data_IF_154336978157
#
_entry.id   IF_154336978157
#
_cell.length_a   1.000
_cell.length_b   1.000
_cell.length_c   1.000
_cell.angle_alpha   90.00
_cell.angle_beta   90.00
_cell.angle_gamma   90.00
#
_symmetry.space_group_name_H-M   'P 1'
#
loop_
_entity.id
_entity.type
_entity.pdbx_description
1 polymer ?
#
# COMPACT_ATOMS: atom_id res chain seq x y z
N UNK A 1 -35.41 26.86 6.25
CA UNK A 1 -34.14 26.92 5.85
C UNK A 1 -33.29 25.50 6.40
N UNK A 2 -32.66 24.73 5.45
CA UNK A 2 -31.84 23.58 6.40
C UNK A 2 -30.88 24.53 6.85
N UNK A 3 -30.51 24.43 8.35
CA UNK A 3 -29.02 24.32 8.95
C UNK A 3 -27.70 24.40 8.22
N UNK A 4 -27.32 25.16 7.58
CA UNK A 4 -25.75 24.97 7.50
C UNK A 4 -24.48 24.82 8.71
N UNK A 5 -24.10 23.98 8.97
CA UNK A 5 -23.03 23.62 10.18
C UNK A 5 -22.19 24.18 9.70
N UNK A 6 -21.51 25.47 10.30
CA UNK A 6 -20.37 26.53 10.09
C UNK A 6 -18.96 25.52 10.38
N UNK A 7 -19.07 24.48 10.57
CA UNK A 7 -17.57 23.83 11.09
C UNK A 7 -17.44 22.87 9.77
N UNK A 8 -18.43 21.93 9.09
CA UNK A 8 -18.58 21.21 8.45
C UNK A 8 -18.14 21.76 6.87
N UNK A 9 -16.79 21.54 7.20
CA UNK A 9 -16.34 21.76 6.04
C UNK A 9 -14.21 21.52 6.08
N UNK A 10 -13.51 21.54 4.78
CA UNK A 10 -12.34 21.06 5.09
C UNK A 10 -11.95 19.32 5.32
N UNK A 11 -10.48 19.04 5.92
CA UNK A 11 -9.99 17.86 5.96
C UNK A 11 -10.53 16.92 7.36
N UNK A 12 -11.40 16.14 7.10
CA UNK A 12 -11.77 14.78 8.25
C UNK A 12 -10.87 13.50 7.96
N UNK A 13 -9.96 12.77 8.54
CA UNK A 13 -9.47 11.37 8.44
C UNK A 13 -10.47 10.48 9.04
N UNK A 14 -10.84 9.36 7.89
CA UNK A 14 -11.74 8.46 8.51
C UNK A 14 -10.84 7.12 9.06
N UNK A 15 -10.97 7.66 10.45
CA UNK A 15 -9.97 6.53 11.41
C UNK A 15 -9.61 5.37 10.99
N UNK A 16 -8.53 4.72 11.23
CA UNK A 16 -8.45 3.41 11.59
C UNK A 16 -8.98 2.71 13.53
N UNK A 17 -9.23 2.01 12.98
CA UNK A 17 -9.55 1.31 14.83
C UNK A 17 -8.14 0.90 14.75
N UNK A 18 -7.30 1.24 15.95
CA UNK A 18 -5.95 0.21 16.47
C UNK A 18 -6.40 -1.06 17.19
N UNK A 19 -6.42 -1.97 16.83
CA UNK A 19 -6.64 -3.61 17.65
C UNK A 19 -4.81 -4.28 18.12
N UNK A 20 -4.91 -4.68 18.98
CA UNK A 20 -3.80 -5.57 19.90
C UNK A 20 -3.59 -6.61 19.40
N UNK A 21 -2.88 -7.60 19.79
CA UNK A 21 -2.51 -9.21 19.48
C UNK A 21 -3.77 -9.95 19.47
N UNK A 22 -4.46 -9.68 20.49
CA UNK A 22 -5.55 -10.95 20.93
C UNK A 22 -7.05 -10.34 20.00
N UNK A 23 -6.97 -9.18 19.21
CA UNK A 23 -7.92 -8.40 18.90
C UNK A 23 -8.76 -7.81 19.77
N UNK A 24 -8.61 -6.96 20.58
CA UNK A 24 -9.06 -6.21 21.47
C UNK A 24 -8.47 -4.82 20.83
N UNK A 25 -9.71 -3.80 21.00
CA UNK A 25 -9.27 -2.40 20.90
C UNK A 25 -8.33 -1.69 21.51
N UNK A 26 -6.91 -1.09 21.20
CA UNK A 26 -6.08 -0.65 21.92
C UNK A 26 -5.71 0.78 22.01
N UNK A 27 -6.94 1.08 22.34
CA UNK A 27 -6.83 2.29 23.05
C UNK A 27 -5.75 3.73 23.35
N UNK A 28 -4.94 2.92 23.99
CA UNK A 28 -3.13 3.72 23.61
C UNK A 28 -3.26 4.01 22.09
N UNK A 29 -3.01 3.34 21.99
CA UNK A 29 -2.61 3.55 20.19
C UNK A 29 -3.63 4.42 19.54
N UNK A 30 -4.53 4.14 19.59
CA UNK A 30 -5.53 5.29 18.97
C UNK A 30 -5.68 6.54 19.67
N UNK A 31 -5.38 6.87 20.76
CA UNK A 31 -5.31 8.69 21.25
C UNK A 31 -4.35 8.65 20.46
N UNK A 32 -2.78 7.45 20.30
CA UNK A 32 -1.60 8.20 19.68
C UNK A 32 -2.16 8.94 18.14
N UNK A 33 -2.53 7.76 17.31
CA UNK A 33 -3.37 7.90 16.01
C UNK A 33 -4.07 9.34 15.85
N UNK A 34 -4.94 9.50 17.10
CA UNK A 34 -5.71 10.94 16.85
C UNK A 34 -4.60 12.28 17.26
N UNK A 35 -3.47 11.95 17.88
CA UNK A 35 -2.43 13.42 18.36
C UNK A 35 -1.74 13.68 17.24
N UNK A 36 -1.21 12.23 16.42
CA UNK A 36 -1.19 12.21 14.80
C UNK A 36 -1.21 13.01 13.91
N UNK A 37 -3.19 12.71 14.18
CA UNK A 37 -3.89 13.79 12.81
C UNK A 37 -3.86 15.13 12.94
N UNK A 38 -4.05 15.38 14.67
CA UNK A 38 -4.83 16.79 15.13
C UNK A 38 -4.18 18.28 14.28
N UNK A 39 -2.77 17.96 13.82
CA UNK A 39 -2.14 19.55 13.80
C UNK A 39 -2.83 19.93 12.29
N UNK A 40 -3.27 19.14 11.52
CA UNK A 40 -3.73 19.54 9.90
C UNK A 40 -5.25 18.84 9.46
N UNK A 41 -5.80 18.52 10.36
CA UNK A 41 -7.05 17.91 9.93
C UNK A 41 -8.17 19.12 10.46
N UNK A 42 -9.55 19.18 10.01
CA UNK A 42 -10.89 19.86 10.55
C UNK A 42 -11.24 19.50 11.93
N UNK A 43 -11.38 18.02 11.59
CA UNK A 43 -12.07 17.58 12.71
C UNK A 43 -11.71 15.76 12.49
N UNK A 44 -12.28 14.49 12.85
CA UNK A 44 -12.45 13.60 13.25
C UNK A 44 -13.19 12.52 13.01
N UNK A 45 -13.04 11.45 12.27
CA UNK A 45 -14.46 10.29 12.04
C UNK A 45 -13.54 9.03 12.43
N UNK A 46 -14.56 8.73 13.60
CA UNK A 46 -13.98 7.56 13.83
C UNK A 46 -14.85 6.60 13.56
N UNK A 47 -15.23 5.33 13.88
CA UNK A 47 -16.30 4.20 13.80
C UNK A 47 -16.16 4.40 11.91
N UNK A 48 -15.83 4.72 10.54
CA UNK A 48 -16.15 4.80 9.51
C UNK A 48 -16.41 3.08 9.15
N UNK A 49 -16.00 3.18 7.94
CA UNK A 49 -15.48 2.14 6.73
C UNK A 49 -14.07 1.68 7.45
N UNK A 50 -13.55 2.66 7.11
CA UNK A 50 -12.05 2.46 7.17
C UNK A 50 -11.59 2.24 8.77
N UNK A 51 -12.36 1.99 9.62
CA UNK A 51 -12.13 2.09 11.47
C UNK A 51 -12.65 0.67 11.49
N UNK A 52 -13.12 -0.26 10.36
CA UNK A 52 -13.87 -1.31 10.64
C UNK A 52 -14.99 -1.83 11.37
N UNK A 53 -15.68 -0.86 11.13
CA UNK A 53 -16.69 -0.60 12.25
C UNK A 53 -17.97 -1.73 12.33
N UNK A 54 -18.23 -2.63 11.12
CA UNK A 54 -19.23 -3.92 10.77
C UNK A 54 -18.18 -5.08 11.54
N UNK A 55 -17.01 -4.51 12.40
CA UNK A 55 -16.35 -5.75 12.80
C UNK A 55 -16.17 -5.12 14.66
N UNK A 56 -16.67 -3.96 14.90
CA UNK A 56 -16.65 -3.66 16.01
C UNK A 56 -18.09 -3.64 17.03
N UNK A 57 -18.01 -4.01 18.16
CA UNK A 57 -19.13 -3.92 18.78
C UNK A 57 -19.44 -2.65 19.18
N UNK A 58 -20.72 -2.64 19.59
CA UNK A 58 -22.08 -1.45 19.82
C UNK A 58 -20.84 -0.28 21.03
N UNK A 59 -20.38 -1.68 22.24
CA UNK A 59 -19.90 -0.91 23.55
C UNK A 59 -18.53 -0.33 23.03
N UNK A 60 -17.79 -1.09 21.59
CA UNK A 60 -16.25 -0.89 21.43
C UNK A 60 -16.64 1.15 20.70
N UNK A 61 -17.32 0.69 19.83
CA UNK A 61 -17.95 1.81 18.95
C UNK A 61 -18.10 2.66 19.86
N UNK A 62 -18.89 2.71 21.09
CA UNK A 62 -19.21 3.97 21.95
C UNK A 62 -17.78 4.90 22.51
N UNK A 63 -17.11 3.65 22.80
CA UNK A 63 -15.99 3.45 23.91
C UNK A 63 -14.65 4.80 23.01
N UNK A 64 -14.64 4.37 21.87
CA UNK A 64 -13.53 5.05 20.51
C UNK A 64 -14.40 6.42 20.31
N UNK A 65 -15.56 6.86 20.42
CA UNK A 65 -16.86 7.59 20.07
C UNK A 65 -15.60 8.37 21.22
N UNK A 66 -16.18 8.20 22.69
CA UNK A 66 -15.94 9.08 23.66
C UNK A 66 -14.22 9.28 23.60
N UNK A 67 -13.23 8.57 23.14
CA UNK A 67 -11.77 8.78 23.24
C UNK A 67 -11.82 9.59 21.52
N UNK A 68 -12.46 9.56 20.79
CA UNK A 68 -11.72 10.26 19.95
C UNK A 68 -12.34 12.02 20.42
N UNK A 69 -13.46 12.21 21.05
CA UNK A 69 -14.21 13.72 21.59
C UNK A 69 -13.63 14.06 22.55
N UNK A 70 -12.98 13.49 23.70
CA UNK A 70 -11.41 13.54 24.74
C UNK A 70 -10.69 14.38 24.14
N UNK A 71 -9.98 13.35 22.63
CA UNK A 71 -8.85 13.61 22.48
C UNK A 71 -8.71 15.09 21.07
N UNK A 72 -9.76 15.15 20.60
CA UNK A 72 -10.25 15.97 19.35
C UNK A 72 -9.76 17.60 19.59
N UNK A 73 -9.55 17.69 20.92
CA UNK A 73 -8.64 19.64 21.12
C UNK A 73 -9.77 20.49 20.50
N UNK A 74 -11.08 20.37 21.07
CA UNK A 74 -12.17 20.90 20.57
C UNK A 74 -12.56 20.98 18.80
N UNK A 75 -11.87 20.34 18.49
CA UNK A 75 -12.53 19.79 17.04
C UNK A 75 -13.65 19.06 16.95
N UNK A 76 -14.33 19.73 15.80
CA UNK A 76 -15.53 18.07 15.38
C UNK A 76 -15.37 16.83 15.80
N UNK A 77 -15.92 15.77 15.64
CA UNK A 77 -16.06 14.64 15.84
C UNK A 77 -17.47 14.00 15.08
N UNK A 78 -17.58 13.71 13.92
CA UNK A 78 -17.98 12.68 12.83
C UNK A 78 -18.66 11.34 13.44
N UNK A 79 -19.14 10.85 14.35
CA UNK A 79 -19.06 9.22 14.57
C UNK A 79 -19.60 8.87 13.44
N UNK A 80 -19.37 7.47 12.75
CA UNK A 80 -20.00 6.40 12.04
C UNK A 80 -21.09 5.57 13.53
N UNK A 81 -21.74 5.83 12.58
CA UNK A 81 -23.24 5.16 13.53
C UNK A 81 -23.96 4.35 11.92
N UNK A 82 -23.89 3.74 11.08
CA UNK A 82 -23.95 2.81 9.97
C UNK A 82 -24.42 1.57 10.73
N UNK A 83 -25.23 1.18 10.47
CA UNK A 83 -25.70 -0.39 10.84
C UNK A 83 -26.69 -0.99 9.51
N UNK A 84 -26.91 -2.01 9.24
CA UNK A 84 -27.52 -2.68 8.37
C UNK A 84 -29.20 -2.52 8.94
N UNK A 85 -29.42 -2.52 9.88
CA UNK A 85 -30.87 -2.24 10.91
C UNK A 85 -31.08 -0.56 11.10
N UNK A 86 -32.17 -0.28 10.52
CA UNK A 86 -32.64 1.13 11.22
C UNK A 86 -32.38 1.60 12.81
N UNK A 87 -32.92 -0.08 13.33
CA UNK A 87 -32.81 0.07 14.91
C UNK A 87 -31.66 0.33 15.73
N UNK A 88 -30.64 -0.82 14.85
CA UNK A 88 -29.51 -0.58 15.74
C UNK A 88 -28.68 0.72 15.27
N UNK A 89 -28.38 1.44 13.76
CA UNK A 89 -28.28 2.47 13.59
C UNK A 89 -28.64 3.73 14.50
N UNK A 90 -29.73 3.59 14.98
CA UNK A 90 -30.77 4.61 15.83
C UNK A 90 -29.97 4.21 16.94
N UNK A 91 -29.49 3.35 17.29
CA UNK A 91 -29.04 3.17 18.73
C UNK A 91 -27.66 3.48 18.83
N UNK A 92 -26.75 3.01 17.68
CA UNK A 92 -25.68 3.94 17.66
C UNK A 92 -25.93 5.34 17.63
N UNK A 93 -26.08 5.78 16.85
CA UNK A 93 -26.46 7.83 16.88
C UNK A 93 -26.98 8.28 18.35
N UNK A 94 -27.70 7.42 18.65
CA UNK A 94 -28.19 8.46 20.14
C UNK A 94 -26.87 7.92 21.71
N UNK A 95 -25.94 6.91 21.37
CA UNK A 95 -24.92 6.49 22.00
C UNK A 95 -23.67 7.84 21.55
N UNK A 96 -23.70 7.86 20.13
CA UNK A 96 -23.02 8.80 19.82
C UNK A 96 -23.35 9.97 20.06
N UNK A 97 -24.19 10.49 20.70
CA UNK A 97 -24.70 11.81 20.90
C UNK A 97 -24.48 11.73 22.59
N UNK A 98 -24.52 10.61 23.19
CA UNK A 98 -24.37 10.30 24.44
C UNK A 98 -22.91 10.60 25.16
N UNK A 99 -22.08 10.12 24.08
CA UNK A 99 -20.61 10.35 24.04
C UNK A 99 -20.29 11.54 23.58
N UNK A 100 -20.97 12.69 22.90
CA UNK A 100 -20.49 13.56 22.45
C UNK A 100 -20.20 14.51 21.44
N UNK A 101 -20.29 13.31 20.42
CA UNK A 101 -20.45 13.45 19.28
C UNK A 101 -20.59 14.90 18.62
N UNK A 102 -20.06 15.55 17.62
CA UNK A 102 -20.57 17.10 16.96
C UNK A 102 -21.73 16.20 15.29
N UNK A 103 -21.59 15.09 15.21
CA UNK A 103 -22.69 14.56 14.19
C UNK A 103 -22.33 13.36 13.99
N UNK A 104 -23.38 12.59 13.00
CA UNK A 104 -23.57 10.97 13.30
C UNK A 104 -23.06 11.10 10.88
N UNK A 105 -22.31 10.04 10.83
CA UNK A 105 -21.87 9.59 9.77
C UNK A 105 -22.54 8.25 9.63
N UNK A 106 -23.92 8.44 8.82
CA UNK A 106 -24.83 7.07 8.78
C UNK A 106 -24.76 6.81 7.26
N UNK A 107 -24.23 5.33 7.09
CA UNK A 107 -24.07 4.78 5.76
C UNK A 107 -25.84 3.92 5.28
N UNK A 108 -25.70 3.94 3.93
CA UNK A 108 -26.81 3.45 3.47
C UNK A 108 -26.91 1.94 3.55
N UNK A 109 -27.78 1.98 4.06
CA UNK A 109 -28.23 0.03 5.05
C UNK A 109 -27.69 -1.22 3.69
N UNK A 110 -27.19 -2.07 4.36
CA UNK A 110 -26.06 -2.66 3.13
C UNK A 110 -26.58 -3.96 3.62
N UNK A 111 -25.54 -5.31 2.96
CA UNK A 111 -26.26 -7.29 2.95
C UNK A 111 -27.44 -7.59 2.28
N UNK A 112 -28.56 -6.43 2.71
CA UNK A 112 -29.78 -6.86 2.38
C UNK A 112 -30.46 -5.90 1.69
N UNK A 113 -31.45 -5.59 0.68
CA UNK A 113 -30.90 -4.35 -0.44
C UNK A 113 -32.52 -3.64 -0.05
N UNK A 114 -32.95 -2.83 0.78
CA UNK A 114 -34.01 -2.43 1.06
C UNK A 114 -34.48 -1.27 -0.10
N UNK A 115 -36.00 -1.40 -0.53
CA UNK A 115 -36.48 -0.44 -1.34
C UNK A 115 -36.27 1.57 -0.94
N UNK A 116 -36.59 1.82 -2.07
CA UNK A 116 -36.13 3.53 -2.03
C UNK A 116 -36.79 4.01 -0.60
N UNK A 117 -38.37 3.75 -0.77
CA UNK A 117 -38.91 4.38 0.32
C UNK A 117 -38.24 3.21 2.06
N UNK A 118 -37.76 2.42 1.84
CA UNK A 118 -37.02 1.67 3.17
C UNK A 118 -35.82 2.01 3.43
N UNK A 119 -35.12 2.55 2.55
CA UNK A 119 -33.97 3.69 2.84
C UNK A 119 -34.63 5.14 3.32
N UNK A 120 -35.65 5.77 2.52
CA UNK A 120 -35.62 7.05 2.80
C UNK A 120 -36.20 7.05 4.52
N UNK A 121 -37.16 5.96 4.98
CA UNK A 121 -37.11 5.39 6.29
C UNK A 121 -36.30 5.14 7.48
N UNK A 122 -34.66 4.74 6.76
CA UNK A 122 -34.12 4.45 7.58
C UNK A 122 -33.45 5.60 8.19
N UNK A 123 -33.11 6.84 7.11
CA UNK A 123 -32.44 7.98 7.69
C UNK A 123 -33.62 9.03 8.66
N UNK A 124 -34.91 8.72 7.99
CA UNK A 124 -35.84 9.71 8.28
C UNK A 124 -35.77 9.46 10.30
N UNK A 125 -35.92 8.19 10.32
CA UNK A 125 -36.11 7.66 11.67
C UNK A 125 -35.06 7.97 12.73
N UNK A 126 -34.46 7.81 11.81
CA UNK A 126 -32.85 8.02 13.18
C UNK A 126 -32.68 9.64 12.81
N UNK A 127 -32.74 10.21 11.86
CA UNK A 127 -32.86 11.73 11.82
C UNK A 127 -33.72 12.48 13.46
N UNK A 128 -35.19 11.83 13.36
CA UNK A 128 -36.29 12.33 14.38
C UNK A 128 -35.81 11.15 15.87
N UNK A 129 -34.97 10.58 16.08
CA UNK A 129 -34.56 9.74 17.47
C UNK A 129 -33.37 10.78 17.65
N UNK A 130 -32.56 11.42 17.27
CA UNK A 130 -31.47 12.12 17.48
C UNK A 130 -31.71 13.53 17.24
N UNK A 131 -31.25 14.49 18.42
CA UNK A 131 -30.64 15.53 18.27
C UNK A 131 -29.64 16.09 17.98
N UNK A 132 -29.02 15.00 16.65
CA UNK A 132 -27.37 15.47 16.05
C UNK A 132 -27.70 15.70 14.83
N UNK A 133 -26.82 16.58 14.23
CA UNK A 133 -26.45 16.72 12.75
C UNK A 133 -26.14 14.99 12.12
N UNK A 134 -26.31 15.08 10.87
CA UNK A 134 -26.54 13.80 10.26
C UNK A 134 -25.78 14.37 8.64
N UNK A 135 -24.91 13.33 8.48
CA UNK A 135 -24.40 12.99 7.30
C UNK A 135 -24.76 11.73 6.25
N UNK A 136 -25.54 11.91 5.17
CA UNK A 136 -25.85 10.56 4.66
C UNK A 136 -24.40 10.17 3.90
N UNK A 137 -24.55 8.68 3.82
CA UNK A 137 -22.94 8.35 3.66
C UNK A 137 -22.92 7.51 1.99
N UNK A 138 -22.75 7.34 0.86
CA UNK A 138 -22.62 6.50 -0.34
C UNK A 138 -21.43 6.21 -0.57
N UNK A 139 -21.42 4.84 -0.58
CA UNK A 139 -20.43 4.14 -0.83
C UNK A 139 -20.75 2.39 -1.41
N UNK A 140 -21.04 2.54 -3.20
CA UNK A 140 -21.62 2.07 -3.52
C UNK A 140 -20.68 0.76 -3.56
N UNK A 141 -19.54 0.81 -3.70
CA UNK A 141 -18.30 -0.46 -3.38
C UNK A 141 -18.86 -1.67 -1.80
N UNK A 142 -19.49 -0.84 -1.69
CA UNK A 142 -19.61 -2.03 -0.16
C UNK A 142 -21.27 -2.28 -0.11
N UNK A 143 -21.50 -1.02 -0.39
CA UNK A 143 -23.62 -1.48 -0.76
C UNK A 143 -24.16 -2.24 -1.89
N UNK A 144 -23.43 -2.21 -2.56
CA UNK A 144 -23.68 -2.81 -4.05
C UNK A 144 -24.38 -1.22 -4.70
N UNK A 145 -25.20 -0.67 -4.42
CA UNK A 145 -25.72 0.41 -4.55
C UNK A 145 -25.88 1.99 -4.54
N UNK A 146 -26.14 2.98 -5.57
CA UNK A 146 -26.28 4.23 -5.55
C UNK A 146 -27.04 4.79 -4.48
N UNK A 147 -27.03 5.72 -2.98
CA UNK A 147 -28.16 6.13 -2.49
C UNK A 147 -29.24 7.26 -3.57
N UNK A 148 -30.12 6.69 -3.62
CA UNK A 148 -30.92 7.05 -5.32
C UNK A 148 -31.41 8.64 -5.05
N UNK A 149 -31.64 9.06 -5.82
CA UNK A 149 -31.35 10.90 -6.21
C UNK A 149 -32.63 11.68 -5.26
N UNK A 150 -33.51 11.14 -5.96
CA UNK A 150 -34.94 11.38 -5.28
C UNK A 150 -34.79 11.14 -3.79
N UNK A 151 -34.45 10.03 -3.02
CA UNK A 151 -34.56 9.88 -0.99
C UNK A 151 -33.24 11.20 -0.87
N UNK A 152 -31.82 11.51 -1.55
CA UNK A 152 -31.28 12.30 -1.10
C UNK A 152 -31.79 13.95 -1.09
N UNK A 153 -32.55 14.08 -2.34
CA UNK A 153 -33.16 15.43 -2.28
C UNK A 153 -34.51 15.44 -1.20
N UNK A 154 -35.65 14.46 -0.72
CA UNK A 154 -36.29 14.48 0.28
C UNK A 154 -35.74 14.17 1.47
N UNK A 155 -34.87 13.89 1.53
CA UNK A 155 -33.73 13.63 3.00
C UNK A 155 -33.22 15.74 3.12
N UNK A 156 -33.01 15.62 2.32
CA UNK A 156 -32.10 16.91 2.73
C UNK A 156 -33.18 17.90 2.85
N UNK A 157 -34.22 17.98 2.75
CA UNK A 157 -35.16 18.88 3.55
C UNK A 157 -35.64 18.30 5.22
N UNK A 158 -35.19 17.57 5.57
CA UNK A 158 -34.84 17.10 7.54
C UNK A 158 -33.76 18.57 7.72
N UNK A 159 -34.09 19.06 9.06
CA UNK A 159 -33.47 20.35 9.23
C UNK A 159 -32.51 19.54 9.84
N UNK A 160 -31.88 18.24 10.27
CA UNK A 160 -30.53 18.06 11.23
C UNK A 160 -30.10 16.79 9.75
N UNK A 161 -30.32 16.28 8.81
CA UNK A 161 -29.37 15.86 7.83
C UNK A 161 -29.11 17.32 7.24
N UNK A 162 -27.78 17.04 7.40
CA UNK A 162 -26.74 19.10 6.91
C UNK A 162 -25.57 18.68 5.74
N UNK A 163 -25.33 16.78 5.55
CA UNK A 163 -24.56 16.60 4.84
C UNK A 163 -24.43 15.40 4.30
N UNK A 164 -23.80 15.14 2.92
CA UNK A 164 -23.64 13.73 2.17
C UNK A 164 -22.31 13.93 1.81
N UNK A 165 -21.70 12.52 2.45
CA UNK A 165 -20.71 11.76 2.14
C UNK A 165 -20.38 10.86 0.75
N UNK A 166 -19.68 10.88 -0.31
CA UNK A 166 -19.55 10.22 -1.36
C UNK A 166 -18.14 10.03 -1.69
N UNK A 167 -18.49 8.45 -1.53
CA UNK A 167 -17.29 7.42 -1.84
C UNK A 167 -17.22 7.05 -2.76
N UNK A 168 -18.08 6.84 -3.64
CA UNK A 168 -18.14 6.13 -5.17
C UNK A 168 -17.15 6.23 -5.94
N UNK A 169 -16.49 7.58 -6.27
CA UNK A 169 -15.73 8.00 -7.15
C UNK A 169 -15.95 8.22 -8.55
N UNK A 170 -17.29 8.43 -7.77
CA UNK A 170 -17.89 8.86 -9.62
C UNK A 170 -18.42 10.46 -9.41
N UNK A 171 -17.74 11.02 -10.52
CA UNK A 171 -17.74 12.93 -10.14
C UNK A 171 -19.10 13.08 -10.93
N UNK A 172 -19.69 12.48 -12.18
CA UNK A 172 -20.93 12.71 -12.27
C UNK A 172 -21.81 12.56 -11.42
N UNK A 173 -21.83 11.62 -10.29
CA UNK A 173 -22.84 11.44 -9.46
C UNK A 173 -22.56 12.58 -8.55
N UNK A 174 -21.65 12.88 -7.99
CA UNK A 174 -20.99 13.58 -6.78
C UNK A 174 -21.54 14.87 -7.55
N UNK A 175 -21.47 15.16 -8.77
CA UNK A 175 -21.96 16.77 -9.55
C UNK A 175 -23.36 17.08 -9.67
N UNK A 176 -24.37 15.64 -9.86
CA UNK A 176 -25.66 15.80 -9.78
C UNK A 176 -26.18 16.17 -8.40
N UNK A 177 -25.85 15.55 -7.05
CA UNK A 177 -25.54 15.49 -6.01
C UNK A 177 -25.70 17.06 -5.67
N UNK A 178 -24.24 17.72 -6.07
CA UNK A 178 -24.73 18.87 -5.82
C UNK A 178 -25.15 19.95 -6.31
N UNK A 179 -25.60 19.76 -7.80
CA UNK A 179 -26.60 20.58 -8.42
C UNK A 179 -28.29 20.33 -7.95
N UNK A 180 -28.88 19.09 -7.10
CA UNK A 180 -30.21 19.18 -6.45
C UNK A 180 -29.99 19.47 -5.32
N UNK A 181 -29.21 19.45 -4.55
CA UNK A 181 -29.11 19.30 -2.76
C UNK A 181 -27.63 19.94 -2.13
N UNK A 182 -26.86 20.55 -3.29
CA UNK A 182 -26.04 21.90 -2.44
C UNK A 182 -25.96 22.85 -1.87
N UNK A 183 -27.11 23.07 -1.75
CA UNK A 183 -27.45 24.58 -1.50
C UNK A 183 -28.52 24.63 0.19
N UNK A 184 -28.67 23.33 -0.01
CA UNK A 184 -29.49 22.53 1.15
C UNK A 184 -28.40 21.96 2.27
N UNK A 185 -27.59 20.91 1.46
CA UNK A 185 -26.49 20.06 2.72
C UNK A 185 -25.10 20.36 1.95
N UNK A 186 -24.40 19.92 2.94
CA UNK A 186 -22.81 20.26 2.19
C UNK A 186 -22.05 18.74 2.01
N UNK A 187 -21.28 18.54 1.18
CA UNK A 187 -21.07 17.91 0.33
C UNK A 187 -19.81 17.51 0.19
N UNK A 188 -19.07 16.11 0.90
CA UNK A 188 -17.96 15.92 1.00
C UNK A 188 -17.54 14.68 0.45
N UNK A 189 -16.44 14.53 -0.41
CA UNK A 189 -15.91 13.46 -1.30
C UNK A 189 -15.22 12.88 -0.23
N UNK A 190 -15.27 11.69 -0.46
CA UNK A 190 -14.90 10.19 0.53
C UNK A 190 -13.92 9.43 -0.12
N UNK A 191 -13.30 9.71 -1.94
CA UNK A 191 -12.74 8.74 -2.57
C UNK A 191 -11.77 9.53 -3.42
N UNK A 192 -10.26 9.33 -2.56
CA UNK A 192 -8.68 10.24 -2.56
C UNK A 192 -8.35 10.08 -4.07
N UNK A 193 -8.95 9.37 -4.93
CA UNK A 193 -8.26 9.45 -6.38
C UNK A 193 -9.09 11.18 -7.32
N UNK A 194 -9.87 11.36 -6.32
CA UNK A 194 -11.08 12.57 -7.22
C UNK A 194 -11.20 13.54 -6.47
N UNK A 195 -10.61 13.95 -5.11
CA UNK A 195 -10.44 15.27 -4.43
C UNK A 195 -10.65 16.60 -4.81
N UNK A 196 -9.50 16.56 -5.40
CA UNK A 196 -9.38 18.07 -6.45
C UNK A 196 -10.48 18.65 -7.64
N UNK A 197 -10.95 17.66 -8.57
CA UNK A 197 -12.58 17.58 -9.42
C UNK A 197 -13.33 17.73 -7.86
N UNK A 198 -13.87 16.85 -7.54
CA UNK A 198 -14.77 17.30 -6.53
C UNK A 198 -14.89 18.53 -6.10
N UNK A 199 -13.64 19.19 -5.05
CA UNK A 199 -13.94 20.38 -4.33
C UNK A 199 -14.12 21.59 -5.34
N UNK A 200 -13.56 21.11 -6.82
CA UNK A 200 -13.23 22.36 -7.89
C UNK A 200 -14.81 22.39 -7.86
N UNK A 201 -15.24 21.13 -8.20
CA UNK A 201 -16.97 21.19 -8.49
C UNK A 201 -17.82 21.55 -7.24
N UNK A 202 -17.30 22.24 -6.29
CA UNK A 202 -18.45 22.63 -5.16
C UNK A 202 -18.35 21.71 -3.89
N UNK A 203 -17.81 20.66 -3.53
CA UNK A 203 -17.89 19.85 -3.06
C UNK A 203 -17.38 20.91 -1.15
N UNK A 204 -17.52 20.57 0.13
CA UNK A 204 -17.14 21.39 0.75
C UNK A 204 -16.12 21.17 1.70
N UNK A 205 -15.87 19.93 1.64
CA UNK A 205 -14.44 19.25 1.83
C UNK A 205 -14.50 17.53 1.67
N UNK A 206 -13.39 17.20 2.87
CA UNK A 206 -13.00 15.58 2.41
C UNK A 206 -12.99 14.90 3.48
N UNK A 207 -13.53 14.12 3.37
CA UNK A 207 -13.50 12.48 4.79
C UNK A 207 -12.92 11.33 4.04
N UNK A 208 -11.58 11.41 4.53
CA UNK A 208 -10.53 10.37 3.42
C UNK A 208 -9.78 9.37 4.69
N UNK A 209 -9.85 8.08 4.07
CA UNK A 209 -8.57 7.17 4.70
C UNK A 209 -7.17 7.89 4.52
N UNK A 210 -7.14 8.63 3.73
CA UNK A 210 -5.88 8.57 3.54
C UNK A 210 -5.07 9.75 4.11
N UNK A 211 -6.20 10.59 4.72
CA UNK A 211 -6.22 12.21 5.39
C UNK A 211 -5.19 11.80 6.75
N UNK A 212 -5.15 10.39 7.01
CA UNK A 212 -4.55 10.12 8.57
C UNK A 212 -2.97 9.66 8.43
N UNK A 213 -2.64 9.42 6.85
CA UNK A 213 -1.42 9.45 6.51
C UNK A 213 -0.11 10.55 5.83
N UNK A 214 -1.29 11.27 5.25
CA UNK A 214 -0.56 12.73 4.91
C UNK A 214 -1.54 13.54 5.30
N UNK A 215 -2.20 13.99 6.60
CA UNK A 215 -2.95 15.30 6.72
C UNK A 215 -2.85 16.43 5.65
N UNK A 216 -1.11 16.85 5.99
CA UNK A 216 -0.74 17.95 5.37
C UNK A 216 -0.90 18.50 3.87
N UNK A 217 -1.07 17.06 3.53
CA UNK A 217 -0.96 17.52 1.76
C UNK A 217 -2.72 17.18 1.49
N UNK A 218 -3.23 16.93 2.45
CA UNK A 218 -4.66 17.37 1.79
C UNK A 218 -5.12 18.47 2.81
N UNK A 219 -4.67 19.01 3.50
CA UNK A 219 -4.46 20.31 4.11
C UNK A 219 -4.78 21.49 2.95
N UNK A 220 -3.59 21.19 2.38
CA UNK A 220 -2.93 21.92 1.27
C UNK A 220 -3.40 22.52 -0.11
N UNK A 221 -3.95 21.03 -0.47
CA UNK A 221 -4.49 20.49 -1.36
C UNK A 221 -6.14 21.61 -1.42
N UNK A 222 -6.78 21.50 -0.15
CA UNK A 222 -8.05 22.23 0.14
C UNK A 222 -7.74 23.55 0.06
N UNK A 223 -6.86 24.17 0.46
CA UNK A 223 -6.17 25.58 1.00
C UNK A 223 -6.12 26.22 -0.70
N UNK A 224 -5.49 25.44 -1.45
CA UNK A 224 -5.14 25.77 -2.91
C UNK A 224 -6.53 26.11 -3.98
N UNK A 225 -7.33 25.06 -3.33
CA UNK A 225 -8.38 24.85 -4.35
C UNK A 225 -9.28 26.39 -3.39
N UNK A 226 -9.14 26.86 -2.61
CA UNK A 226 -9.89 27.50 -1.87
C UNK A 226 -9.52 29.00 -2.44
N UNK A 227 -8.46 29.26 -2.59
CA UNK A 227 -7.13 30.07 -3.24
C UNK A 227 -7.86 30.66 -4.51
N UNK A 228 -8.18 29.54 -5.23
CA UNK A 228 -8.19 28.96 -6.55
C UNK A 228 -7.36 28.66 -7.48
N UNK A 229 -5.97 28.18 -6.62
CA UNK A 229 -5.21 27.86 -7.23
C UNK A 229 -4.85 26.66 -7.64
N UNK A 230 -5.98 26.48 -8.48
CA UNK A 230 -6.00 24.62 -9.51
C UNK A 230 -4.50 24.05 -9.76
N UNK A 231 -3.32 24.77 -9.81
CA UNK A 231 -2.04 24.59 -10.38
C UNK A 231 -1.29 23.66 -9.34
N UNK A 232 -1.20 24.52 -8.40
CA UNK A 232 -0.67 23.79 -7.35
C UNK A 232 -1.47 22.70 -6.52
N UNK A 233 -3.34 22.80 -6.07
CA UNK A 233 -3.65 21.50 -5.94
C UNK A 233 -3.41 20.50 -7.23
N UNK A 234 -3.64 20.49 -8.21
CA UNK A 234 -2.99 19.65 -9.35
C UNK A 234 -1.84 18.87 -9.04
N UNK A 235 -0.49 19.83 -8.40
CA UNK A 235 0.60 19.32 -8.27
C UNK A 235 0.30 18.05 -7.27
N UNK A 236 0.21 18.77 -6.07
CA UNK A 236 -0.33 18.28 -4.60
C UNK A 236 -0.77 16.79 -4.90
N UNK A 237 -2.32 16.65 -5.21
CA UNK A 237 -3.18 15.61 -6.07
C UNK A 237 -2.35 14.51 -6.14
N UNK A 238 -1.46 15.12 -7.37
CA UNK A 238 -0.31 13.71 -8.01
C UNK A 238 0.55 12.96 -7.28
N UNK A 239 1.11 14.20 -6.27
CA UNK A 239 2.23 13.59 -5.31
C UNK A 239 1.44 12.37 -4.70
N UNK A 240 0.40 12.25 -4.58
CA UNK A 240 -0.45 11.14 -3.38
C UNK A 240 -0.64 10.31 -4.21
N UNK A 241 -1.29 10.54 -5.81
CA UNK A 241 -2.18 9.83 -6.08
C UNK A 241 -2.11 8.22 -6.51
N UNK A 242 -0.94 7.71 -6.48
CA UNK A 242 -0.38 6.29 -6.43
C UNK A 242 -0.76 6.02 -5.32
N UNK A 243 -0.67 6.51 -3.88
CA UNK A 243 -1.42 6.10 -2.92
C UNK A 243 -2.33 5.81 -2.35
N UNK A 244 -3.23 7.28 -2.82
CA UNK A 244 -4.74 7.12 -2.86
C UNK A 244 -5.39 5.65 -3.55
N UNK A 245 -4.49 5.23 -4.82
CA UNK A 245 -5.03 4.54 -5.83
C UNK A 245 -4.64 2.92 -4.82
N UNK A 246 -3.76 2.49 -4.36
CA UNK A 246 -3.54 1.67 -3.32
C UNK A 246 -4.81 1.18 -2.24
N UNK A 247 -4.62 2.86 -1.37
CA UNK A 247 -5.66 2.67 -0.11
C UNK A 247 -6.85 2.44 -1.11
N UNK A 248 -7.48 2.83 -2.14
CA UNK A 248 -9.12 2.59 -2.89
C UNK A 248 -9.06 1.29 -3.30
N UNK A 249 -8.11 0.70 -3.81
CA UNK A 249 -8.05 -0.36 -4.15
C UNK A 249 -8.34 -1.61 -2.37
N UNK A 250 -7.85 -1.17 -1.85
CA UNK A 250 -8.18 -1.88 -0.63
C UNK A 250 -9.25 -1.57 0.52
N UNK A 251 -10.23 -0.76 -0.33
CA UNK A 251 -11.58 -0.25 0.61
C UNK A 251 -10.67 0.58 2.04
N UNK A 252 -9.45 0.84 2.21
CA UNK A 252 -8.62 2.04 2.55
C UNK A 252 -8.52 1.64 4.30
N UNK A 253 -9.10 0.75 5.01
CA UNK A 253 -8.27 0.32 6.46
C UNK A 253 -6.97 -0.27 6.11
N UNK A 254 -6.85 -1.66 5.43
CA UNK A 254 -6.18 -2.57 5.30
C UNK A 254 -4.71 -1.59 4.99
N UNK A 255 -4.62 -1.00 3.59
CA UNK A 255 -3.72 -0.19 3.00
C UNK A 255 -3.35 0.74 4.01
N UNK A 256 -4.31 1.47 4.42
CA UNK A 256 -3.94 2.93 5.63
C UNK A 256 -3.32 2.41 7.07
N UNK A 257 -3.60 1.21 7.49
CA UNK A 257 -2.92 0.50 8.70
C UNK A 257 -1.27 0.06 8.25
N UNK A 258 -0.93 -0.44 6.92
CA UNK A 258 0.37 -0.74 6.70
C UNK A 258 1.06 1.04 6.39
N UNK A 259 0.30 2.02 5.87
CA UNK A 259 0.87 3.04 5.68
C UNK A 259 1.26 3.52 7.06
N UNK A 260 0.39 3.49 8.05
CA UNK A 260 0.89 4.14 9.41
C UNK A 260 1.57 3.45 10.03
N UNK A 261 1.65 2.02 10.09
CA UNK A 261 3.34 1.09 10.59
C UNK A 261 4.04 1.54 9.62
N UNK A 262 4.40 2.08 8.62
CA UNK A 262 5.35 2.34 7.55
C UNK A 262 6.18 3.85 8.47
N UNK A 263 4.83 4.39 8.72
CA UNK A 263 5.10 5.94 9.46
C UNK A 263 5.51 6.04 10.75
N UNK A 264 5.81 4.35 11.52
CA UNK A 264 6.15 4.47 12.68
C UNK A 264 5.17 4.41 13.67
N UNK A 265 3.74 4.99 13.69
CA UNK A 265 2.30 4.89 14.45
C UNK A 265 2.08 3.41 14.22
N UNK A 266 1.86 3.08 15.49
CA UNK A 266 0.95 1.85 16.37
C UNK A 266 -0.58 1.53 15.50
N UNK A 267 -0.71 1.05 14.81
CA UNK A 267 -2.55 0.95 14.51
C UNK A 267 -2.64 -1.04 14.38
N UNK A 268 -1.72 -1.47 14.69
CA UNK A 268 -1.88 -3.36 15.09
C UNK A 268 -2.34 -3.76 13.14
N UNK A 269 -2.92 -4.44 13.43
CA UNK A 269 -3.50 -5.56 12.14
C UNK A 269 -4.97 -5.11 11.96
N UNK A 270 -5.60 -5.52 10.68
CA UNK A 270 -6.75 -5.57 10.54
C UNK A 270 -7.40 -6.37 11.58
N UNK A 271 -8.49 -6.62 11.87
CA UNK A 271 -9.71 -7.76 12.64
C UNK A 271 -9.56 -8.53 11.78
N UNK A 272 -9.86 -9.84 12.13
CA UNK A 272 -10.34 -10.85 11.62
C UNK A 272 -12.06 -10.79 11.20
N UNK A 273 -12.24 -10.96 9.82
CA UNK A 273 -11.48 -12.23 8.77
C UNK A 273 -10.84 -10.85 7.88
N UNK A 274 -10.84 -9.88 7.87
CA UNK A 274 -9.44 -8.80 6.81
C UNK A 274 -8.06 -8.80 7.21
N UNK A 275 -7.44 -9.92 8.21
CA UNK A 275 -6.11 -10.24 8.52
C UNK A 275 -6.34 -11.67 8.01
N UNK A 276 -5.66 -11.57 6.76
CA UNK A 276 -5.19 -13.51 6.29
C UNK A 276 -3.87 -13.37 6.60
N UNK A 277 -3.79 -14.79 6.62
CA UNK A 277 -2.28 -15.50 6.23
C UNK A 277 -1.37 -15.36 5.05
N UNK A 278 -0.31 -14.43 5.80
CA UNK A 278 0.23 -13.40 4.60
C UNK A 278 0.24 -12.44 5.03
N UNK A 279 -0.77 -11.59 5.51
CA UNK A 279 -1.17 -9.90 5.41
C UNK A 279 -2.41 -9.66 4.59
N UNK A 280 -3.49 -9.03 4.79
CA UNK A 280 -4.39 -8.34 4.20
C UNK A 280 -3.71 -7.20 2.59
N UNK A 281 -2.43 -7.06 2.55
CA UNK A 281 -2.06 -6.59 1.54
C UNK A 281 -0.99 -7.25 0.84
N UNK A 282 -0.96 -7.38 -0.49
CA UNK A 282 0.16 -7.57 -1.39
C UNK A 282 1.24 -7.27 -0.67
N UNK A 283 2.53 -8.16 -0.84
CA UNK A 283 3.76 -7.67 -1.08
C UNK A 283 4.07 -6.68 -1.78
N UNK A 284 3.92 -6.57 -3.04
CA UNK A 284 4.17 -5.05 -3.51
C UNK A 284 3.73 -4.05 -3.58
N UNK A 285 2.39 -4.08 -2.79
CA UNK A 285 1.79 -2.96 -2.53
C UNK A 285 2.39 -2.42 -1.17
N UNK A 286 2.96 -3.29 -0.41
CA UNK A 286 3.49 -2.75 0.87
C UNK A 286 4.90 -2.16 0.68
N UNK A 287 6.06 -2.54 -0.47
CA UNK A 287 6.92 -2.17 -0.97
C UNK A 287 6.93 -0.68 -1.68
N UNK A 288 5.67 -0.43 -1.79
CA UNK A 288 5.18 0.53 -3.21
C UNK A 288 4.56 1.24 -2.00
N UNK A 289 3.53 1.22 -1.13
CA UNK A 289 3.57 2.39 0.22
C UNK A 289 4.68 3.01 0.25
N UNK A 290 6.13 2.26 0.71
CA UNK A 290 6.84 2.62 1.49
C UNK A 290 7.86 3.24 0.68
N UNK A 291 7.61 2.91 -0.88
CA UNK A 291 8.69 4.05 -1.69
C UNK A 291 7.65 5.38 -2.13
N UNK A 292 6.52 5.33 -2.11
CA UNK A 292 5.80 6.53 -2.43
C UNK A 292 6.01 7.21 -0.93
N UNK A 293 5.58 6.80 0.00
CA UNK A 293 5.87 7.87 1.47
C UNK A 293 7.24 8.31 1.81
N UNK A 294 8.50 7.91 1.11
CA UNK A 294 10.27 8.17 1.01
C UNK A 294 9.50 9.34 -0.09
N UNK A 295 8.88 9.52 -0.93
CA UNK A 295 9.17 10.41 -2.13
C UNK A 295 8.23 11.49 -1.65
N UNK A 296 7.41 11.43 -0.77
CA UNK A 296 6.65 12.40 0.04
C UNK A 296 7.46 12.83 1.13
N UNK A 297 8.82 12.42 1.21
CA UNK A 297 9.45 12.82 2.69
C UNK A 297 9.00 12.26 3.88
N UNK A 298 7.67 11.79 4.15
CA UNK A 298 7.20 11.49 5.11
C UNK A 298 8.06 10.23 6.24
N UNK A 299 9.28 9.55 5.54
CA UNK A 299 9.75 8.96 5.89
C UNK A 299 11.56 8.92 5.54
N UNK A 300 12.08 8.86 6.33
CA UNK A 300 13.57 9.04 5.51
C UNK A 300 13.78 7.32 4.56
N UNK A 301 14.52 7.99 3.29
CA UNK A 301 14.54 6.87 2.64
C UNK A 301 15.52 5.67 3.25
N UNK A 302 15.03 4.32 2.96
CA UNK A 302 15.55 3.62 3.82
C UNK A 302 17.31 3.66 3.20
N UNK A 303 17.72 4.29 3.78
CA UNK A 303 18.85 4.09 3.48
C UNK A 303 19.60 2.55 3.66
N UNK A 304 18.96 2.02 2.36
CA UNK A 304 19.27 0.99 2.15
C UNK A 304 20.71 0.74 1.83
N UNK A 305 21.74 1.27 2.81
CA UNK A 305 23.01 0.99 3.25
C UNK A 305 22.86 0.14 4.12
N UNK A 306 22.25 -1.18 3.24
CA UNK A 306 23.37 -2.35 2.95
C UNK A 306 24.50 -2.14 2.36
N UNK A 307 25.29 -1.45 3.26
CA UNK A 307 26.90 -2.20 2.52
C UNK A 307 26.77 -3.16 2.45
N UNK A 308 27.07 -3.38 1.00
CA UNK A 308 27.82 -4.73 0.29
C UNK A 308 27.98 -5.49 1.31
N UNK A 309 27.40 -5.84 2.68
CA UNK A 309 28.25 -6.78 3.31
C UNK A 309 28.91 -7.33 2.24
N UNK A 310 30.13 -7.63 1.90
CA UNK A 310 30.56 -8.61 1.57
C UNK A 310 30.35 -9.73 1.83
N UNK A 311 29.54 -10.60 1.32
CA UNK A 311 28.67 -12.11 2.15
C UNK A 311 30.03 -12.73 1.60
N UNK A 312 30.87 -13.52 2.83
CA UNK A 312 31.57 -14.63 2.11
C UNK A 312 31.20 -15.29 1.28
N UNK A 313 31.63 -15.82 0.02
CA UNK A 313 30.95 -17.35 -0.85
C UNK A 313 30.32 -18.23 -0.04
N UNK A 314 29.17 -18.84 -0.25
CA UNK A 314 28.27 -19.64 0.73
C UNK A 314 29.53 -20.59 0.75
N UNK A 315 29.73 -21.39 1.77
CA UNK A 315 30.36 -22.53 2.53
C UNK A 315 29.69 -23.52 1.89
N UNK A 316 28.41 -23.36 1.42
CA UNK A 316 27.58 -24.52 0.74
C UNK A 316 27.12 -24.10 -0.24
N UNK A 317 27.31 -25.06 -1.27
CA UNK A 317 26.05 -25.19 -2.30
C UNK A 317 25.76 -26.07 -2.82
N UNK A 318 24.53 -26.37 -2.47
CA UNK A 318 23.61 -28.03 -2.35
C UNK A 318 24.58 -28.79 -1.28
N UNK A 319 24.93 -29.80 -1.70
CA UNK A 319 25.94 -30.76 -1.19
C UNK A 319 26.66 -30.32 -1.25
N UNK A 320 27.48 -29.36 -2.32
CA UNK A 320 28.61 -29.53 -2.08
C UNK A 320 29.89 -28.18 -1.27
N UNK A 321 30.05 -28.50 -0.50
CA UNK A 321 30.95 -27.63 0.62
C UNK A 321 32.08 -27.00 -0.10
N UNK A 322 32.27 -25.72 -0.29
CA UNK A 322 33.33 -25.01 -0.95
C UNK A 322 34.45 -24.94 -0.04
N UNK A 323 34.95 -25.95 0.57
CA UNK A 323 36.58 -25.48 1.60
C UNK A 323 37.27 -24.96 0.83
N UNK A 324 38.21 -24.49 1.21
CA UNK A 324 39.29 -24.18 0.44
C UNK A 324 40.15 -25.58 -0.44
N UNK A 325 40.49 -26.57 0.54
CA UNK A 325 40.72 -28.10 -0.02
C UNK A 325 39.94 -28.69 -1.38
N UNK A 326 38.67 -28.53 -1.09
CA UNK A 326 37.65 -28.76 -2.42
C UNK A 326 37.93 -28.11 -3.25
N UNK A 327 37.93 -26.72 -3.28
CA UNK A 327 38.37 -25.48 -4.25
C UNK A 327 39.13 -25.97 -5.23
N UNK A 328 40.44 -26.02 -4.26
CA UNK A 328 41.71 -26.51 -5.34
C UNK A 328 41.61 -27.98 -6.03
N UNK A 329 41.08 -28.55 -4.88
CA UNK A 329 41.72 -30.48 -5.76
C UNK A 329 40.42 -30.41 -7.09
N UNK A 330 39.21 -29.89 -6.69
CA UNK A 330 37.76 -30.04 -7.99
C UNK A 330 38.04 -28.73 -9.48
N UNK A 331 39.50 -28.01 -8.85
CA UNK A 331 40.30 -26.98 -9.69
C UNK A 331 39.42 -25.74 -10.08
N UNK A 332 38.11 -25.25 -9.08
CA UNK A 332 36.97 -24.44 -9.28
C UNK A 332 37.65 -22.88 -9.02
N UNK A 333 36.93 -22.59 -9.84
CA UNK A 333 37.40 -20.76 -10.15
C UNK A 333 36.19 -19.88 -9.35
N UNK A 334 36.89 -19.11 -8.38
CA UNK A 334 35.80 -18.19 -7.95
C UNK A 334 36.06 -16.72 -8.46
N UNK A 335 35.04 -15.74 -8.33
CA UNK A 335 35.43 -14.81 -8.54
C UNK A 335 33.75 -13.69 -7.91
N UNK A 336 34.43 -12.48 -7.18
CA UNK A 336 32.89 -11.66 -6.83
C UNK A 336 33.06 -10.44 -7.53
N UNK A 337 32.00 -9.87 -7.93
CA UNK A 337 32.20 -8.42 -8.33
C UNK A 337 31.04 -7.84 -8.04
N UNK A 338 31.16 -6.55 -7.40
CA UNK A 338 29.87 -5.74 -7.02
C UNK A 338 29.88 -4.31 -7.54
N UNK A 339 28.71 -3.80 -7.75
CA UNK A 339 28.84 -2.69 -8.25
C UNK A 339 27.16 -2.00 -8.00
N UNK A 340 26.85 -0.80 -8.78
CA UNK A 340 26.02 0.01 -7.77
C UNK A 340 26.29 0.84 -6.81
N UNK A 341 24.89 1.43 -6.11
CA UNK A 341 24.54 2.12 -4.97
C UNK A 341 23.16 2.12 -4.49
N UNK A 342 22.91 2.02 -3.50
CA UNK A 342 21.60 2.02 -3.16
C UNK A 342 20.60 0.69 -3.32
N UNK A 343 19.72 0.77 -3.50
CA UNK A 343 18.66 -0.33 -4.07
C UNK A 343 19.01 -0.91 -5.68
N UNK A 344 19.88 -0.02 -6.07
CA UNK A 344 20.37 -1.02 -7.64
C UNK A 344 21.51 -1.51 -7.30
N UNK A 345 22.00 -1.39 -6.27
CA UNK A 345 23.94 -2.47 -5.72
C UNK A 345 23.22 -3.82 -6.16
N UNK A 346 24.55 -4.27 -6.80
CA UNK A 346 24.39 -5.45 -6.73
C UNK A 346 25.62 -6.44 -6.40
N UNK A 347 25.62 -7.72 -6.27
CA UNK A 347 26.77 -8.71 -5.93
C UNK A 347 26.51 -9.52 -6.80
N UNK A 348 27.40 -10.27 -7.40
CA UNK A 348 27.48 -11.53 -8.20
C UNK A 348 28.98 -12.24 -8.06
N UNK A 349 28.52 -13.30 -7.28
CA UNK A 349 29.27 -14.47 -7.00
C UNK A 349 29.82 -15.33 -8.08
N UNK A 350 30.81 -15.68 -8.54
CA UNK A 350 30.95 -16.90 -9.76
C UNK A 350 31.71 -17.67 -9.11
N UNK A 351 30.86 -19.09 -9.35
CA UNK A 351 32.01 -20.40 -9.42
C UNK A 351 31.57 -20.97 -10.78
N UNK A 352 33.50 -21.15 -11.17
CA UNK A 352 33.41 -21.92 -12.75
C UNK A 352 34.32 -23.26 -12.38
N UNK A 353 33.90 -24.21 -13.21
CA UNK A 353 34.45 -25.87 -13.13
C UNK A 353 34.31 -26.52 -14.02
N UNK A 354 34.76 -27.33 -14.36
CA UNK A 354 34.61 -28.46 -15.38
C UNK A 354 33.26 -29.25 -15.17
N UNK A 355 32.61 -29.20 -16.18
CA UNK A 355 31.92 -30.60 -16.22
C UNK A 355 31.84 -31.92 -15.64
N UNK A 356 32.54 -32.18 -15.21
CA UNK A 356 33.14 -33.58 -14.69
C UNK A 356 33.72 -32.93 -13.62
N UNK A 357 33.46 -31.87 -12.77
CA UNK A 357 33.84 -31.63 -11.67
C UNK A 357 32.62 -32.25 -10.55
N UNK A 358 32.70 -31.71 -9.40
CA UNK A 358 31.62 -31.40 -8.26
C UNK A 358 30.58 -30.51 -8.38
N UNK A 359 31.31 -29.80 -9.32
CA UNK A 359 30.54 -28.30 -9.23
C UNK A 359 29.54 -28.88 -10.91
N UNK A 360 29.87 -29.56 -11.80
CA UNK A 360 29.28 -30.55 -12.76
C UNK A 360 28.11 -31.29 -12.16
N UNK A 361 28.23 -31.31 -11.44
CA UNK A 361 26.96 -32.70 -10.47
C UNK A 361 26.40 -31.46 -10.05
N UNK A 362 26.93 -30.40 -9.15
CA UNK A 362 25.73 -29.68 -8.75
C UNK A 362 24.77 -28.96 -9.59
N UNK A 363 25.65 -28.59 -10.73
CA UNK A 363 25.02 -27.64 -11.69
C UNK A 363 23.46 -28.50 -12.42
N UNK A 364 24.04 -30.28 -12.45
CA UNK A 364 23.16 -30.94 -13.18
C UNK A 364 21.99 -31.32 -12.03
N UNK A 365 22.43 -31.58 -10.83
CA UNK A 365 20.73 -31.37 -9.67
C UNK A 365 20.19 -30.13 -9.45
N UNK A 366 20.66 -28.80 -9.92
CA UNK A 366 20.05 -28.13 -9.56
C UNK A 366 19.04 -27.90 -10.73
N UNK A 367 19.37 -28.38 -12.01
CA UNK A 367 18.73 -28.07 -13.73
C UNK A 367 17.35 -29.33 -12.87
N UNK A 368 17.91 -30.28 -12.23
CA UNK A 368 16.83 -31.50 -12.02
C UNK A 368 15.86 -31.12 -11.04
N UNK A 369 16.16 -30.66 -9.74
CA UNK A 369 15.71 -30.54 -8.47
C UNK A 369 16.07 -29.36 -7.99
N UNK A 370 14.86 -28.22 -8.72
CA UNK A 370 14.92 -26.78 -8.29
C UNK A 370 15.10 -26.99 -6.54
N UNK A 371 15.41 -26.14 -6.02
CA UNK A 371 15.26 -25.48 -4.44
C UNK A 371 14.05 -25.13 -4.35
N UNK A 372 12.94 -25.44 -3.47
CA UNK A 372 11.59 -24.66 -3.03
C UNK A 372 12.19 -23.50 -3.17
N UNK A 373 11.33 -22.47 -3.89
CA UNK A 373 11.39 -21.24 -4.16
C UNK A 373 12.42 -20.11 -4.58
N UNK A 374 13.64 -20.80 -5.33
CA UNK A 374 14.67 -20.15 -5.79
C UNK A 374 15.19 -20.84 -7.35
N UNK A 375 13.75 -20.22 -8.07
CA UNK A 375 14.14 -21.12 -9.49
C UNK A 375 15.66 -20.67 -9.90
N UNK A 376 16.48 -21.93 -10.51
CA UNK A 376 17.57 -21.50 -11.24
C UNK A 376 17.05 -21.20 -12.51
N UNK A 377 17.79 -20.13 -13.13
CA UNK A 377 17.65 -19.92 -14.62
C UNK A 377 19.19 -19.99 -15.40
N UNK A 378 18.91 -20.22 -16.59
CA UNK A 378 20.15 -20.68 -17.17
C UNK A 378 20.29 -19.07 -18.51
N UNK A 379 21.42 -18.70 -18.31
CA UNK A 379 21.63 -17.29 -19.02
C UNK A 379 21.59 -17.67 -20.59
N UNK A 380 21.27 -16.61 -20.70
CA UNK A 380 20.21 -17.07 -22.52
C UNK A 380 20.83 -15.35 -22.77
N UNK A 381 21.27 -15.07 -24.12
CA UNK A 381 21.83 -14.10 -24.62
C UNK A 381 20.73 -13.82 -25.64
N UNK A 382 19.80 -14.55 -26.41
CA UNK A 382 18.24 -14.50 -26.97
C UNK A 382 17.55 -15.32 -26.77
N UNK A 383 16.07 -15.28 -26.97
CA UNK A 383 15.06 -16.77 -27.33
C UNK A 383 16.22 -17.71 -27.70
N UNK A 384 15.30 -19.11 -26.93
CA UNK A 384 16.62 -19.77 -27.55
C UNK A 384 18.35 -19.94 -27.58
N UNK A 385 18.59 -19.07 -27.41
CA UNK A 385 20.54 -19.27 -27.41
C UNK A 385 21.05 -18.90 -26.29
N UNK A 386 20.80 -19.98 -25.72
CA UNK A 386 21.90 -20.25 -24.43
C UNK A 386 23.56 -19.46 -24.35
N UNK A 387 24.13 -18.71 -23.34
CA UNK A 387 25.48 -19.19 -23.17
C UNK A 387 26.49 -19.73 -23.40
N UNK A 388 27.62 -19.93 -23.52
CA UNK A 388 28.78 -21.26 -23.07
C UNK A 388 30.07 -20.08 -22.84
N UNK A 389 30.50 -20.64 -21.65
CA UNK A 389 30.12 -22.01 -20.78
C UNK A 389 28.91 -22.00 -20.28
N UNK A 390 27.79 -23.05 -20.08
CA UNK A 390 26.85 -23.33 -19.77
C UNK A 390 26.29 -22.46 -18.19
N UNK A 391 25.67 -21.83 -18.23
CA UNK A 391 25.65 -20.88 -16.87
C UNK A 391 23.92 -20.84 -16.54
N UNK A 392 24.12 -21.05 -15.31
CA UNK A 392 22.98 -20.98 -13.95
C UNK A 392 23.22 -19.87 -13.47
N UNK A 393 22.36 -19.09 -13.27
CA UNK A 393 22.03 -17.70 -12.17
C UNK A 393 21.13 -18.11 -10.82
N UNK A 394 21.43 -17.90 -9.80
CA UNK A 394 20.51 -18.40 -8.55
C UNK A 394 20.53 -17.22 -7.83
N UNK A 395 19.11 -16.81 -7.44
CA UNK A 395 19.44 -15.54 -7.07
C UNK A 395 19.57 -16.12 -5.47
N UNK A 396 20.40 -14.81 -4.91
CA UNK A 396 20.52 -14.84 -3.20
C UNK A 396 19.43 -15.06 -2.47
N UNK A 397 18.69 -14.34 -2.88
CA UNK A 397 17.62 -14.03 -1.85
C UNK A 397 16.05 -15.09 -2.63
N UNK A 398 15.15 -15.07 -1.61
CA UNK A 398 14.06 -15.95 -2.15
C UNK A 398 13.46 -14.96 -2.71
N UNK A 399 12.66 -15.33 -3.87
CA UNK A 399 11.83 -14.14 -4.66
C UNK A 399 10.49 -14.30 -4.31
N UNK A 400 10.26 -13.05 -3.97
CA UNK A 400 8.47 -13.44 -3.23
C UNK A 400 7.38 -13.70 -4.07
N UNK A 401 8.08 -12.10 -5.11
CA UNK A 401 6.78 -11.64 -6.00
C UNK A 401 7.02 -11.70 -7.65
N UNK A 402 6.49 -11.35 -8.43
CA UNK A 402 6.93 -11.72 -9.81
C UNK A 402 7.72 -10.69 -10.25
N UNK A 403 7.46 -9.32 -9.85
CA UNK A 403 8.13 -7.91 -9.75
C UNK A 403 9.73 -8.35 -9.98
N UNK A 404 10.38 -9.24 -8.35
CA UNK A 404 11.47 -9.32 -8.02
C UNK A 404 11.79 -10.46 -8.89
N UNK A 405 11.26 -11.16 -9.35
CA UNK A 405 11.14 -12.64 -10.12
C UNK A 405 11.83 -11.71 -11.84
N UNK A 406 10.85 -10.85 -12.01
CA UNK A 406 11.04 -9.96 -13.52
C UNK A 406 12.29 -9.11 -13.15
N UNK A 407 13.00 -8.61 -12.33
CA UNK A 407 14.34 -7.98 -12.44
C UNK A 407 15.49 -8.82 -12.23
N UNK A 408 15.08 -10.41 -12.16
CA UNK A 408 16.38 -11.36 -12.16
C UNK A 408 16.62 -11.97 -13.78
N UNK A 409 14.94 -12.52 -13.84
CA UNK A 409 14.67 -13.14 -15.03
C UNK A 409 14.92 -11.77 -16.77
N UNK A 410 14.77 -10.68 -16.61
CA UNK A 410 15.07 -9.45 -17.57
C UNK A 410 16.43 -8.87 -17.20
N UNK A 411 16.48 -8.07 -16.65
CA UNK A 411 17.98 -7.07 -16.61
C UNK A 411 19.12 -8.33 -16.10
N UNK A 412 18.63 -8.54 -15.19
CA UNK A 412 20.14 -9.71 -14.40
C UNK A 412 20.47 -10.89 -15.33
N UNK A 413 19.28 -11.20 -16.24
CA UNK A 413 19.56 -12.78 -16.86
C UNK A 413 20.75 -12.03 -17.89
N UNK A 414 19.92 -11.22 -18.75
CA UNK A 414 20.36 -10.13 -19.80
C UNK A 414 22.04 -9.94 -19.52
N UNK A 415 22.17 -8.98 -18.58
CA UNK A 415 23.21 -8.69 -17.95
C UNK A 415 24.91 -9.63 -17.92
N UNK A 416 24.50 -10.96 -17.80
CA UNK A 416 25.29 -11.78 -17.04
C UNK A 416 25.47 -12.70 -18.40
N UNK A 417 23.87 -12.95 -19.21
CA UNK A 417 24.81 -13.40 -20.66
C UNK A 417 25.57 -12.20 -21.44
N UNK A 418 25.37 -11.43 -21.43
CA UNK A 418 26.52 -10.26 -22.11
C UNK A 418 27.90 -10.15 -21.71
N UNK A 419 28.26 -10.08 -20.61
CA UNK A 419 29.35 -10.35 -19.30
C UNK A 419 29.80 -11.58 -20.18
N UNK A 420 29.27 -12.94 -20.15
CA UNK A 420 29.94 -13.60 -20.31
C UNK A 420 30.62 -14.21 -21.75
N UNK A 421 29.64 -13.48 -22.67
CA UNK A 421 29.78 -13.31 -24.18
C UNK A 421 31.26 -12.56 -24.51
N UNK A 422 30.98 -11.14 -23.72
CA UNK A 422 32.04 -10.19 -24.04
C UNK A 422 33.59 -10.67 -23.30
N UNK A 423 33.49 -11.60 -22.33
CA UNK A 423 34.57 -11.98 -21.37
C UNK A 423 35.23 -12.92 -22.38
N UNK A 424 34.91 -13.88 -23.07
CA UNK A 424 34.97 -14.67 -24.64
C UNK A 424 35.56 -14.11 -25.89
N UNK A 425 35.15 -13.13 -26.12
CA UNK A 425 35.81 -11.89 -27.09
C UNK A 425 36.83 -11.46 -26.71
N UNK A 426 36.92 -10.88 -25.44
CA UNK A 426 37.96 -10.65 -24.88
C UNK A 426 39.28 -11.18 -24.05
N UNK A 427 39.28 -12.65 -24.34
CA UNK A 427 39.87 -13.89 -23.89
C UNK A 427 40.07 -14.13 -22.60
N UNK A 428 39.45 -13.40 -21.81
CA UNK A 428 39.26 -13.19 -19.82
C UNK A 428 38.83 -15.03 -20.13
N UNK A 429 37.79 -15.51 -20.62
CA UNK A 429 36.99 -17.03 -20.55
C UNK A 429 38.09 -17.63 -21.78
N UNK A 430 38.81 -18.92 -21.46
CA UNK A 430 39.66 -19.48 -22.09
C UNK A 430 38.62 -19.95 -23.27
N UNK A 431 39.57 -20.34 -24.37
CA UNK A 431 38.30 -20.88 -25.75
C UNK A 431 38.23 -22.61 -24.96
N UNK A 432 39.15 -23.41 -24.70
CA UNK A 432 38.68 -24.64 -24.21
C UNK A 432 37.56 -24.70 -23.66
N UNK A 433 37.14 -23.44 -21.80
CA UNK A 433 36.72 -23.55 -21.16
C UNK A 433 34.49 -23.37 -22.05
N UNK A 434 35.09 -23.03 -22.85
CA UNK A 434 33.53 -23.35 -23.77
C UNK A 434 32.35 -24.07 -23.55
N UNK A 435 33.22 -25.32 -24.26
CA UNK A 435 32.48 -26.93 -24.31
C UNK A 435 32.71 -27.63 -22.58
N UNK A 436 33.99 -27.67 -22.02
CA UNK A 436 33.93 -28.44 -20.92
C UNK A 436 33.97 -27.65 -19.62
N UNK A 437 33.50 -26.69 -19.16
CA UNK A 437 32.89 -26.28 -18.19
C UNK A 437 31.56 -25.88 -18.00
N UNK A 438 31.41 -25.51 -16.82
CA UNK A 438 29.97 -25.22 -16.45
C UNK A 438 30.25 -23.40 -15.25
N UNK A 439 28.98 -22.69 -15.17
CA UNK A 439 29.33 -21.87 -14.12
C UNK A 439 28.05 -21.63 -13.64
N UNK A 440 28.26 -21.30 -12.22
CA UNK A 440 26.79 -21.03 -11.46
C UNK A 440 27.43 -19.64 -11.08
N UNK A 441 25.97 -18.71 -11.39
CA UNK A 441 25.92 -17.36 -10.83
C UNK A 441 25.27 -17.59 -9.50
N UNK A 442 25.80 -16.61 -8.12
CA UNK A 442 24.49 -16.44 -7.62
C UNK A 442 24.54 -14.77 -7.41
N UNK A 443 22.96 -14.67 -7.78
CA UNK A 443 22.98 -12.97 -8.25
C UNK A 443 22.09 -12.57 -6.64
N UNK A 444 22.55 -11.61 -5.76
CA UNK A 444 22.23 -10.75 -5.29
C UNK A 444 22.11 -9.97 -5.52
N UNK A 445 20.91 -9.56 -5.50
CA UNK A 445 19.78 -7.91 -5.85
C UNK A 445 18.48 -7.76 -5.43
N UNK A 446 19.10 -6.55 -4.90
CA UNK A 446 18.46 -6.00 -3.81
C UNK A 446 16.40 -6.27 -3.95
N UNK A 447 15.61 -6.10 -3.42
CA UNK A 447 14.17 -6.84 -3.39
C UNK A 447 13.65 -5.87 -3.72
N UNK A 448 14.09 -4.34 -3.67
CA UNK A 448 13.53 -3.20 -4.03
C UNK A 448 14.01 -2.47 -5.24
N UNK A 449 14.99 -3.36 -5.87
CA UNK A 449 15.65 -2.41 -7.49
C UNK A 449 14.11 -2.43 -8.35
N UNK A 450 14.40 -1.39 -9.15
CA UNK A 450 12.91 -1.03 -10.15
C UNK A 450 13.58 -0.27 -11.02
N UNK A 451 15.15 0.04 -11.38
CA UNK A 451 15.56 0.57 -12.57
C UNK A 451 16.00 -0.21 -13.52
N UNK A 452 15.14 -1.10 -14.35
CA UNK A 452 15.96 -1.84 -15.08
C UNK A 452 16.86 -1.66 -15.84
N UNK A 453 17.37 -0.78 -16.43
CA UNK A 453 18.58 -0.04 -17.12
C UNK A 453 19.88 0.20 -16.01
N UNK A 454 19.65 0.61 -15.06
CA UNK A 454 20.67 1.10 -13.73
C UNK A 454 20.72 -0.27 -13.25
N UNK A 455 19.92 -1.44 -12.94
CA UNK A 455 20.21 -3.22 -12.98
C UNK A 455 21.18 -3.52 -13.75
N UNK A 456 21.00 -3.47 -15.30
CA UNK A 456 21.61 -3.95 -15.51
C UNK A 456 23.08 -3.92 -15.98
N UNK A 457 23.07 -2.69 -16.18
CA UNK A 457 24.60 -2.04 -15.85
C UNK A 457 25.60 -2.20 -14.88
N UNK A 458 24.74 -2.44 -13.62
CA UNK A 458 25.50 -2.63 -12.55
C UNK A 458 26.05 -4.41 -12.46
N UNK A 459 25.03 -5.41 -12.80
CA UNK A 459 25.21 -6.50 -12.92
C UNK A 459 26.11 -7.06 -13.93
N UNK A 460 25.92 -6.43 -14.49
CA UNK A 460 27.11 -6.37 -16.25
C UNK A 460 28.73 -5.87 -15.52
N UNK A 461 28.64 -4.77 -14.77
CA UNK A 461 29.84 -4.73 -14.07
C UNK A 461 30.37 -5.50 -13.19
N UNK A 462 29.50 -6.09 -11.91
CA UNK A 462 29.83 -6.52 -11.01
C UNK A 462 30.32 -7.85 -11.68
N UNK A 463 29.28 -8.49 -12.57
CA UNK A 463 29.92 -9.72 -13.37
C UNK A 463 31.30 -9.77 -14.25
N UNK A 464 31.31 -8.93 -15.03
CA UNK A 464 32.90 -8.68 -15.68
C UNK A 464 34.12 -8.47 -14.33
N UNK A 465 33.98 -7.69 -13.13
CA UNK A 465 34.67 -7.95 -12.30
C UNK A 465 34.88 -9.21 -11.88
N UNK A 466 33.80 -10.17 -11.80
CA UNK A 466 33.44 -11.59 -10.82
C UNK A 466 34.81 -12.44 -11.66
N UNK A 467 34.68 -12.32 -13.25
CA UNK A 467 34.57 -13.20 -14.39
C UNK A 467 36.22 -12.87 -14.16
N UNK A 468 36.96 -11.73 -13.88
CA UNK A 468 38.60 -11.45 -13.87
C UNK A 468 38.89 -11.86 -12.60
N UNK A 469 38.65 -12.60 -12.05
CA UNK A 469 39.10 -12.89 -10.82
C UNK A 469 38.78 -14.57 -10.78
N UNK A 470 38.07 -15.28 -11.30
CA UNK A 470 37.60 -16.51 -11.50
C UNK A 470 38.39 -17.16 -12.76
#
# INVERSE_FOLDING_TARGET
MPIKVPWLKGVFPALVTPFDREENVDEAAFRNLIQHCLRHVDGLVPCGTTGEFPYLEAEEQRRLVQIAVAEADGKPVIAGTGASSTREATQLARSAREAGASACLVVTPFFLHPSDKGIYQHFYQIAKAVDLPILMYNIRQVVDRYLPRRVIEDLADIPNIVGFKDSSGNLTYTMEVLEFAGDRIDVFVGHDEVVLNALAGGCTGMILASAQVYPKVWQEVYAAVQAGDLTKARELQRKVQKLSRIFCRYGGGVAVKQAMKTLGVAVGQPRRPLKSVGGALLHEDRAEIRLELEKLGQISPDDGERRLVQRPLPERFGDLELTPQIIARAGLRLGTGNAGKGVEAVQMDLIAGGKTSPLGDAYAYQLTYPLSRREALTAILEPNLTVRPATLILPAVEQKILRQANMIYGPTQSAVARAIVDSLEGGAIPALAVEDDVMIVIADVHPKALDRHALYHNVYAAMNAALKQA
#
